data_IF_750410327919
#
_entry.id   IF_750410327919
#
_cell.length_a   1.000
_cell.length_b   1.000
_cell.length_c   1.000
_cell.angle_alpha   90.00
_cell.angle_beta   90.00
_cell.angle_gamma   90.00
#
_symmetry.space_group_name_H-M   'P 1'
#
loop_
_entity.id
_entity.type
_entity.pdbx_description
1 polymer ?
#
# COMPACT_ATOMS: atom_id res chain seq x y z
N UNK A 1 2.56 -11.13 25.89
CA UNK A 1 1.66 -11.30 26.88
C UNK A 1 1.92 -11.17 28.40
N UNK A 2 1.41 -10.18 28.96
CA UNK A 2 1.89 -9.55 30.43
C UNK A 2 0.49 -10.02 31.74
N UNK A 3 1.44 -10.55 32.69
CA UNK A 3 0.03 -11.25 33.65
C UNK A 3 1.32 -10.16 34.68
N UNK A 4 -0.24 -9.75 35.60
CA UNK A 4 -0.04 -8.76 36.95
C UNK A 4 -0.91 -9.66 37.99
N UNK A 5 -0.15 -9.93 39.01
CA UNK A 5 -1.15 -10.86 39.77
C UNK A 5 -1.41 -9.55 40.90
N UNK A 6 -1.97 -8.89 41.07
CA UNK A 6 -2.76 -7.79 42.58
C UNK A 6 -2.94 -8.83 44.00
N UNK A 7 -3.32 -10.03 43.22
CA UNK A 7 -3.27 -10.55 44.99
C UNK A 7 -3.76 -11.78 44.36
N UNK A 8 -3.50 -12.85 45.34
CA UNK A 8 -3.93 -14.29 45.38
C UNK A 8 -5.24 -14.73 45.01
N UNK A 9 -6.56 -13.51 44.83
CA UNK A 9 -7.67 -13.86 44.21
C UNK A 9 -7.93 -12.92 42.43
N UNK A 10 -6.67 -12.02 42.27
CA UNK A 10 -6.87 -10.77 41.63
C UNK A 10 -5.49 -11.28 40.43
N UNK A 11 -6.01 -11.28 39.21
CA UNK A 11 -5.21 -11.53 38.10
C UNK A 11 -5.52 -10.61 36.89
N UNK A 12 -4.54 -9.67 36.38
CA UNK A 12 -4.77 -8.90 35.03
C UNK A 12 -3.79 -9.07 34.18
N UNK A 13 -4.50 -9.46 33.16
CA UNK A 13 -3.43 -9.75 32.19
C UNK A 13 -3.49 -8.67 30.89
N UNK A 14 -2.45 -8.39 30.12
CA UNK A 14 -2.01 -7.54 29.23
C UNK A 14 -2.00 -8.45 27.89
N UNK A 15 -2.55 -8.28 26.62
CA UNK A 15 -2.19 -8.81 25.63
C UNK A 15 -1.79 -7.66 24.29
N UNK A 16 -0.79 -7.46 24.20
CA UNK A 16 -0.38 -6.41 22.91
C UNK A 16 -0.56 -7.51 21.61
N UNK A 17 -1.17 -7.27 20.63
CA UNK A 17 -0.58 -7.42 19.41
C UNK A 17 -0.51 -5.81 18.61
N UNK A 18 0.43 -6.13 17.08
CA UNK A 18 0.94 -4.98 16.91
C UNK A 18 1.16 -5.67 15.24
N UNK A 19 0.86 -4.99 14.14
CA UNK A 19 0.75 -5.42 13.27
C UNK A 19 1.18 -4.00 12.14
N UNK A 20 2.39 -4.28 11.68
CA UNK A 20 2.85 -3.15 10.64
C UNK A 20 2.99 -3.77 9.14
N UNK A 21 2.85 -3.25 8.21
CA UNK A 21 2.68 -3.19 7.33
C UNK A 21 3.66 -2.14 6.22
N UNK A 22 4.18 -1.96 5.94
CA UNK A 22 5.07 -0.52 4.93
C UNK A 22 5.36 -1.23 3.80
N UNK A 23 5.03 -0.54 2.66
CA UNK A 23 5.10 -0.90 1.25
C UNK A 23 5.28 0.18 0.37
N UNK A 24 6.81 0.23 -0.25
CA UNK A 24 6.89 0.80 -1.57
C UNK A 24 6.66 0.59 -2.81
N UNK A 25 6.08 1.09 -3.64
CA UNK A 25 6.11 0.75 -4.95
C UNK A 25 6.25 1.43 -6.30
N UNK A 26 5.89 0.98 -7.27
CA UNK A 26 5.72 1.61 -8.48
C UNK A 26 3.64 2.44 -8.46
N UNK A 27 3.68 3.52 -9.32
CA UNK A 27 2.53 4.01 -8.95
C UNK A 27 1.48 2.99 -10.21
N UNK A 28 0.66 2.39 -9.49
CA UNK A 28 -0.34 1.47 -10.30
C UNK A 28 -1.56 2.62 -10.18
N UNK A 29 -2.09 2.77 -10.68
CA UNK A 29 -3.66 3.38 -11.65
C UNK A 29 -4.91 2.94 -10.72
N UNK A 30 -5.08 1.60 -10.24
CA UNK A 30 -6.16 1.63 -9.82
C UNK A 30 -6.80 2.66 -8.34
N UNK A 31 -5.92 3.99 -8.30
CA UNK A 31 -6.43 4.81 -7.79
C UNK A 31 -6.96 6.17 -8.16
N UNK A 32 -7.08 5.82 -9.54
CA UNK A 32 -8.05 6.99 -9.80
C UNK A 32 -7.11 7.97 -10.71
N UNK A 33 -6.12 8.08 -11.23
CA UNK A 33 -5.44 9.11 -11.46
C UNK A 33 -5.14 8.62 -12.88
N UNK A 34 -5.48 7.69 -14.00
CA UNK A 34 -5.85 7.68 -15.38
C UNK A 34 -4.27 7.20 -15.79
N UNK A 35 -3.58 6.52 -14.93
CA UNK A 35 -2.20 5.88 -15.07
C UNK A 35 -2.70 4.47 -15.48
N UNK A 36 -2.46 3.66 -16.31
CA UNK A 36 -3.02 1.99 -16.34
C UNK A 36 -1.98 1.16 -15.73
N UNK A 37 -2.52 -0.12 -15.13
CA UNK A 37 -1.76 -1.06 -14.61
C UNK A 37 -0.80 -1.42 -15.11
N UNK A 38 0.86 -1.05 -14.42
CA UNK A 38 1.80 -1.74 -15.40
C UNK A 38 1.59 -2.81 -16.24
N UNK A 39 1.21 -4.01 -15.38
CA UNK A 39 0.66 -5.70 -15.87
C UNK A 39 -0.09 -5.54 -16.83
N UNK A 40 -1.09 -4.30 -16.87
CA UNK A 40 -2.15 -4.29 -18.25
C UNK A 40 -1.10 -3.25 -19.38
N UNK A 41 -0.56 -2.64 -19.19
CA UNK A 41 0.77 -2.40 -20.43
C UNK A 41 1.67 -3.02 -20.35
N UNK A 42 2.24 -4.05 -19.88
CA UNK A 42 3.29 -4.94 -20.59
C UNK A 42 2.15 -5.89 -21.33
N UNK A 43 1.11 -6.52 -21.06
CA UNK A 43 -0.02 -7.27 -21.84
C UNK A 43 -0.04 -6.48 -23.21
N UNK A 44 -0.54 -5.79 -22.98
CA UNK A 44 -1.35 -4.59 -24.23
C UNK A 44 -0.02 -3.37 -25.40
N UNK A 45 1.35 -3.76 -24.94
CA UNK A 45 2.65 -3.47 -25.48
C UNK A 45 3.28 -4.65 -26.02
N UNK A 46 3.11 -4.35 -27.37
CA UNK A 46 4.10 -5.27 -28.84
C UNK A 46 5.33 -4.53 -28.49
N UNK A 47 6.27 -5.44 -27.99
CA UNK A 47 7.78 -4.94 -28.33
C UNK A 47 8.75 -4.72 -29.45
N UNK A 48 7.68 -5.12 -30.60
CA UNK A 48 8.45 -4.47 -32.10
C UNK A 48 7.85 -3.08 -32.55
N UNK A 49 6.89 -2.58 -31.38
CA UNK A 49 6.16 -1.13 -31.97
C UNK A 49 7.18 -0.05 -31.74
N UNK A 50 7.58 -0.35 -30.43
CA UNK A 50 9.01 0.89 -30.27
C UNK A 50 9.82 0.97 -29.16
N UNK A 51 11.11 1.31 -29.14
CA UNK A 51 11.82 1.17 -28.07
C UNK A 51 11.55 1.20 -26.79
N UNK A 52 12.16 0.86 -25.92
CA UNK A 52 11.89 1.44 -24.70
C UNK A 52 12.41 3.30 -24.28
N UNK A 53 13.16 3.31 -25.11
CA UNK A 53 13.58 4.98 -25.10
C UNK A 53 14.21 5.02 -26.51
N UNK A 54 14.24 6.28 -26.84
CA UNK A 54 15.06 6.90 -28.20
C UNK A 54 16.24 7.50 -27.46
N UNK A 55 17.55 7.47 -28.08
CA UNK A 55 18.37 8.98 -27.76
C UNK A 55 18.04 10.23 -27.49
N UNK A 56 18.61 10.26 -26.41
CA UNK A 56 17.96 11.93 -25.60
C UNK A 56 18.35 13.13 -26.39
N UNK A 57 19.59 13.18 -27.35
CA UNK A 57 20.12 13.96 -27.76
C UNK A 57 21.05 14.89 -26.86
N UNK A 58 20.42 16.76 -26.75
CA UNK A 58 20.80 17.46 -25.89
C UNK A 58 19.67 17.69 -24.69
N UNK A 59 18.43 17.13 -24.95
CA UNK A 59 17.61 17.15 -23.61
C UNK A 59 17.44 16.66 -22.61
N UNK A 60 17.54 17.11 -21.81
CA UNK A 60 17.47 16.92 -20.06
C UNK A 60 16.65 15.75 -19.32
N UNK A 61 15.02 15.58 -20.73
CA UNK A 61 14.17 14.39 -20.30
C UNK A 61 14.51 13.46 -21.04
N UNK A 62 14.19 12.20 -20.55
CA UNK A 62 14.03 10.26 -21.07
C UNK A 62 13.23 10.84 -22.22
N UNK A 63 13.40 10.59 -23.75
CA UNK A 63 12.33 10.64 -24.50
C UNK A 63 11.83 9.00 -24.94
N UNK A 64 11.01 8.34 -23.82
CA UNK A 64 10.09 7.54 -23.85
C UNK A 64 9.50 7.33 -25.12
N UNK A 65 9.77 6.16 -25.57
CA UNK A 65 9.61 5.45 -26.60
C UNK A 65 7.80 4.53 -26.89
N UNK A 66 7.25 5.42 -27.77
CA UNK A 66 5.83 4.87 -28.12
C UNK A 66 5.02 4.89 -29.52
N UNK A 67 4.33 4.84 -29.89
CA UNK A 67 3.15 4.88 -31.00
C UNK A 67 2.01 5.04 -31.12
N UNK A 68 1.54 6.16 -32.22
CA UNK A 68 0.61 7.02 -32.31
C UNK A 68 -0.08 5.90 -33.64
N UNK A 69 -0.94 5.50 -33.78
CA UNK A 69 -1.60 4.88 -35.19
C UNK A 69 -3.15 5.18 -35.36
N UNK A 70 -3.69 5.92 -35.13
CA UNK A 70 -5.40 5.97 -34.82
C UNK A 70 -5.58 6.58 -33.32
N UNK A 71 -6.55 5.22 -32.90
CA UNK A 71 -6.74 5.04 -31.76
C UNK A 71 -5.87 4.16 -31.22
N UNK A 72 -4.42 3.73 -31.50
CA UNK A 72 -3.84 2.90 -30.73
C UNK A 72 -2.81 3.59 -30.38
N UNK A 73 -3.06 3.73 -29.07
CA UNK A 73 -1.67 4.30 -28.09
C UNK A 73 -1.32 3.45 -27.01
N UNK A 74 -0.14 2.63 -27.28
CA UNK A 74 -0.17 1.68 -25.58
C UNK A 74 0.47 2.49 -24.96
N UNK A 75 0.56 2.31 -23.93
CA UNK A 75 1.49 2.95 -22.53
C UNK A 75 2.87 1.65 -22.21
N UNK A 76 3.59 2.87 -22.67
CA UNK A 76 5.02 2.15 -22.17
C UNK A 76 5.24 1.91 -21.12
N UNK A 77 5.71 0.53 -20.38
CA UNK A 77 5.62 -0.07 -18.98
C UNK A 77 6.97 0.50 -18.72
N UNK A 78 7.64 0.92 -19.08
CA UNK A 78 9.31 1.23 -18.38
C UNK A 78 9.09 2.79 -17.87
N UNK A 79 8.62 3.71 -18.82
CA UNK A 79 7.96 5.10 -18.43
C UNK A 79 6.96 4.99 -17.37
N UNK A 80 5.81 4.26 -17.23
CA UNK A 80 5.36 3.98 -16.39
C UNK A 80 5.54 3.46 -15.11
N UNK A 81 6.41 2.86 -14.86
CA UNK A 81 7.24 1.77 -14.05
C UNK A 81 8.23 3.32 -13.35
N UNK A 82 8.56 4.03 -14.04
CA UNK A 82 9.11 5.34 -13.69
C UNK A 82 8.60 6.62 -13.62
N UNK A 83 7.31 6.58 -13.94
CA UNK A 83 6.37 8.21 -13.60
C UNK A 83 6.31 8.30 -12.19
N UNK A 84 6.62 7.48 -11.03
CA UNK A 84 6.33 7.87 -9.23
C UNK A 84 6.02 6.74 -9.15
N UNK A 85 5.49 6.60 -8.04
CA UNK A 85 5.86 5.44 -6.90
C UNK A 85 4.68 6.20 -5.37
N UNK A 86 4.12 4.89 -4.77
CA UNK A 86 3.45 4.62 -4.18
C UNK A 86 3.83 4.25 -3.07
N UNK A 87 4.22 5.50 -1.26
CA UNK A 87 4.40 4.56 -0.10
C UNK A 87 3.14 4.18 0.48
N UNK A 88 2.77 3.16 1.24
CA UNK A 88 1.71 2.61 2.07
C UNK A 88 2.34 2.59 3.59
N UNK A 89 2.14 3.31 4.60
CA UNK A 89 1.97 2.48 6.06
C UNK A 89 0.71 2.41 6.38
N UNK A 90 0.52 0.87 7.16
CA UNK A 90 -0.29 0.33 7.73
C UNK A 90 -0.10 0.11 9.12
N UNK A 91 -0.78 0.35 9.97
CA UNK A 91 -0.61 0.10 11.25
C UNK A 91 -1.93 -0.74 12.13
N UNK A 92 -2.05 -1.86 12.43
CA UNK A 92 -3.04 -2.42 13.26
C UNK A 92 -2.59 -2.68 14.83
N UNK A 93 -3.06 -1.75 15.58
CA UNK A 93 -2.95 -2.17 17.29
C UNK A 93 -4.00 -2.88 17.90
N UNK A 94 -3.64 -3.71 18.31
CA UNK A 94 -5.28 -4.37 19.56
C UNK A 94 -4.39 -4.63 20.85
N UNK A 95 -4.68 -3.82 22.00
CA UNK A 95 -4.56 -4.30 23.06
C UNK A 95 -5.79 -4.95 23.74
N UNK A 96 -5.61 -5.92 24.39
CA UNK A 96 -6.57 -6.46 25.18
C UNK A 96 -6.22 -6.13 26.60
N UNK A 97 -6.99 -6.01 27.33
CA UNK A 97 -6.74 -6.09 28.96
C UNK A 97 -7.78 -6.87 29.69
N UNK A 98 -7.60 -8.16 30.33
CA UNK A 98 -8.56 -9.29 31.25
C UNK A 98 -8.31 -8.92 32.27
N UNK A 99 -9.20 -9.19 33.22
CA UNK A 99 -9.06 -8.89 34.81
C UNK A 99 -10.21 -10.25 35.16
N UNK A 100 -9.35 -10.85 35.77
CA UNK A 100 -10.25 -11.93 36.75
C UNK A 100 -10.01 -12.19 37.89
N UNK A 101 -11.17 -11.89 38.87
CA UNK A 101 -11.27 -11.82 39.87
C UNK A 101 -12.23 -12.88 40.93
N UNK A 102 -11.46 -13.99 41.75
CA UNK A 102 -12.05 -14.53 42.48
C UNK A 102 -12.98 -13.84 43.61
N UNK A 103 -13.74 -14.43 43.75
CA UNK A 103 -15.41 -14.18 44.69
C UNK A 103 -15.23 -14.86 45.68
N UNK A 104 -14.43 -16.03 45.96
CA UNK A 104 -14.43 -16.91 47.46
C UNK A 104 -15.18 -16.29 48.60
N UNK A 105 -14.71 -15.01 49.10
CA UNK A 105 -14.80 -14.15 49.89
C UNK A 105 -16.61 -13.86 50.21
N UNK A 106 -17.20 -13.76 48.86
CA UNK A 106 -18.46 -13.61 49.04
C UNK A 106 -19.48 -15.04 49.21
N UNK A 107 -18.98 -15.88 47.96
CA UNK A 107 -19.30 -17.46 47.73
C UNK A 107 -18.17 -17.87 47.50
N UNK A 108 -18.15 -19.27 47.69
CA UNK A 108 -17.06 -20.19 47.52
C UNK A 108 -17.72 -20.76 46.04
N UNK A 109 -16.59 -20.15 44.94
CA UNK A 109 -16.86 -20.65 43.73
C UNK A 109 -17.53 -19.66 42.58
N UNK A 110 -17.06 -18.15 43.49
CA UNK A 110 -17.82 -17.33 42.24
C UNK A 110 -16.67 -16.70 41.61
N UNK A 111 -16.85 -16.31 40.34
CA UNK A 111 -15.26 -15.48 39.83
C UNK A 111 -16.17 -14.37 39.12
N UNK A 112 -15.40 -13.39 39.12
CA UNK A 112 -15.77 -11.95 37.92
C UNK A 112 -14.57 -12.25 37.16
N UNK A 113 -15.22 -12.05 35.40
CA UNK A 113 -14.24 -11.61 34.83
C UNK A 113 -14.60 -10.13 33.65
N UNK A 114 -13.61 -9.45 33.42
CA UNK A 114 -13.79 -8.36 32.76
C UNK A 114 -12.95 -8.33 31.66
N UNK A 115 -13.40 -7.98 30.23
CA UNK A 115 -12.13 -7.59 28.99
C UNK A 115 -12.27 -6.26 29.02
N UNK A 116 -11.53 -5.94 28.21
CA UNK A 116 -11.06 -4.42 27.52
C UNK A 116 -10.38 -4.29 26.21
N UNK A 117 -11.16 -4.61 25.23
CA UNK A 117 -10.43 -4.65 24.09
C UNK A 117 -10.84 -3.28 23.20
N UNK A 118 -8.96 -2.68 22.43
CA UNK A 118 -8.88 -1.82 21.63
C UNK A 118 -8.46 -2.23 20.54
N UNK A 119 -8.93 -1.61 20.03
CA UNK A 119 -7.93 -1.85 18.16
C UNK A 119 -8.38 -0.20 17.88
N UNK A 120 -7.15 -0.39 17.18
CA UNK A 120 -6.95 0.96 16.37
C UNK A 120 -6.12 0.59 15.00
N UNK A 121 -7.03 0.91 13.82
CA UNK A 121 -6.22 1.03 12.64
C UNK A 121 -5.96 2.07 12.25
N UNK A 122 -5.01 1.94 11.79
CA UNK A 122 -4.33 3.54 10.98
C UNK A 122 -3.63 2.89 9.58
N UNK A 123 -4.18 3.71 8.64
CA UNK A 123 -3.48 3.60 6.74
C UNK A 123 -2.91 4.76 6.51
N UNK A 124 -1.80 5.26 6.46
CA UNK A 124 -1.37 6.43 5.63
C UNK A 124 -0.96 6.12 4.41
N UNK A 125 -1.25 6.89 3.31
CA UNK A 125 -0.55 6.56 1.90
C UNK A 125 -0.17 8.12 1.71
N UNK A 126 1.17 7.91 0.23
CA UNK A 126 1.72 9.54 0.18
C UNK A 126 2.22 8.55 -1.47
N UNK A 127 1.68 9.10 -2.46
CA UNK A 127 2.37 9.03 -4.15
C UNK A 127 2.89 10.63 -4.33
N UNK A 128 3.59 9.58 -5.10
CA UNK A 128 4.45 11.02 -6.10
C UNK A 128 3.90 10.59 -7.65
N UNK A 129 3.60 11.77 -8.71
CA UNK A 129 3.28 11.50 -9.99
C UNK A 129 4.11 12.25 -10.54
N UNK A 130 4.78 12.04 -11.47
CA UNK A 130 5.35 12.36 -12.50
C UNK A 130 5.05 12.45 -13.77
N UNK A 131 4.59 13.59 -14.59
CA UNK A 131 4.35 13.63 -16.01
C UNK A 131 5.29 12.60 -17.21
N UNK A 132 5.19 11.84 -17.94
CA UNK A 132 6.40 11.82 -18.90
C UNK A 132 6.30 11.74 -20.55
N UNK A 133 6.94 12.27 -21.46
CA UNK A 133 7.14 12.20 -22.75
C UNK A 133 7.13 11.22 -23.28
N UNK A 134 6.05 10.65 -24.39
CA UNK A 134 6.70 9.54 -25.48
C UNK A 134 6.35 10.31 -26.68
N UNK A 135 7.55 9.37 -26.99
CA UNK A 135 8.38 10.12 -28.48
C UNK A 135 7.55 8.71 -29.17
N UNK A 136 7.05 8.97 -30.98
CA UNK A 136 7.43 8.08 -31.91
C UNK A 136 8.56 8.24 -32.82
N UNK A 137 8.71 7.08 -33.62
CA UNK A 137 9.83 7.62 -34.94
C UNK A 137 9.40 8.31 -35.56
N UNK A 138 9.72 9.45 -36.32
CA UNK A 138 9.59 10.17 -37.08
C UNK A 138 10.25 9.70 -38.50
N UNK A 139 11.70 9.50 -38.52
CA UNK A 139 12.34 9.51 -39.73
C UNK A 139 13.69 8.74 -39.23
N UNK A 140 14.23 8.17 -40.26
CA UNK A 140 15.92 7.46 -39.67
C UNK A 140 16.69 7.87 -40.70
N UNK A 141 18.03 7.93 -40.23
CA UNK A 141 19.16 7.88 -41.41
C UNK A 141 20.16 6.89 -41.28
N UNK A 142 20.73 5.64 -42.53
CA UNK A 142 21.80 5.52 -42.05
C UNK A 142 22.64 6.05 -42.50
N UNK A 143 24.20 6.05 -41.72
CA UNK A 143 25.25 6.45 -41.66
C UNK A 143 26.23 5.56 -42.50
N UNK A 144 27.56 6.22 -43.12
CA UNK A 144 28.28 5.44 -44.14
C UNK A 144 28.59 4.32 -42.95
N UNK A 145 28.88 4.69 -41.58
CA UNK A 145 29.58 3.77 -40.64
C UNK A 145 28.29 2.59 -40.53
N UNK A 146 27.85 2.55 -40.94
CA UNK A 146 26.46 1.33 -40.48
C UNK A 146 25.32 1.78 -39.52
N UNK A 147 25.60 2.54 -38.43
CA UNK A 147 24.88 3.11 -37.45
C UNK A 147 23.59 3.91 -38.38
N UNK A 148 22.54 3.74 -36.99
CA UNK A 148 21.52 5.61 -37.60
C UNK A 148 21.22 5.83 -37.02
N UNK A 149 20.76 7.49 -37.35
CA UNK A 149 20.66 8.32 -36.59
C UNK A 149 18.90 8.51 -36.88
N UNK A 150 18.13 8.70 -35.45
CA UNK A 150 16.78 8.34 -35.34
C UNK A 150 16.22 9.95 -35.11
N UNK A 151 15.28 10.33 -36.10
CA UNK A 151 14.33 11.54 -35.45
C UNK A 151 13.50 10.96 -34.43
N UNK A 152 12.92 11.49 -33.67
CA UNK A 152 11.59 11.10 -32.86
C UNK A 152 10.75 12.26 -32.84
N UNK A 153 9.33 12.40 -32.64
CA UNK A 153 8.35 13.68 -32.34
C UNK A 153 8.04 13.04 -31.17
N UNK A 154 7.18 14.04 -30.38
CA UNK A 154 6.57 13.81 -28.72
C UNK A 154 5.05 13.62 -29.41
N UNK A 155 4.68 12.66 -28.75
CA UNK A 155 3.09 12.27 -29.06
C UNK A 155 2.24 13.06 -27.97
N UNK A 156 1.30 14.02 -28.37
CA UNK A 156 0.28 14.21 -27.17
C UNK A 156 1.17 15.74 -27.06
N UNK A 157 0.43 16.86 -25.84
CA UNK A 157 0.93 17.62 -25.47
C UNK A 157 1.94 17.17 -24.34
N UNK A 158 3.14 18.36 -24.54
CA UNK A 158 3.94 18.07 -23.77
C UNK A 158 3.81 18.01 -21.90
N UNK A 159 4.16 17.19 -21.28
CA UNK A 159 4.35 16.87 -19.57
C UNK A 159 4.96 17.99 -19.49
N UNK A 160 4.48 18.63 -18.17
CA UNK A 160 5.17 19.72 -17.06
C UNK A 160 6.54 18.99 -16.52
N UNK A 161 6.82 17.77 -16.40
CA UNK A 161 7.69 16.94 -15.51
C UNK A 161 7.53 17.42 -14.26
N UNK A 162 6.60 18.50 -13.55
CA UNK A 162 6.66 18.48 -11.90
C UNK A 162 6.23 17.43 -11.21
N UNK A 163 7.02 17.22 -10.64
CA UNK A 163 6.49 15.35 -9.52
C UNK A 163 5.42 15.89 -8.14
N UNK A 164 3.90 15.65 -8.63
CA UNK A 164 2.89 16.14 -7.70
C UNK A 164 2.99 15.17 -6.47
N UNK A 165 2.26 15.40 -5.15
CA UNK A 165 2.72 15.17 -4.43
C UNK A 165 1.15 14.83 -3.80
N UNK A 166 0.42 13.86 -3.45
CA UNK A 166 -0.92 13.13 -3.05
C UNK A 166 -0.64 12.59 -1.51
N UNK A 167 -1.54 12.69 -0.67
CA UNK A 167 -1.88 12.38 0.67
C UNK A 167 -2.86 12.03 0.77
N UNK A 168 -3.25 10.51 1.47
CA UNK A 168 -4.26 10.06 2.34
C UNK A 168 -3.98 9.40 3.59
N UNK A 169 -4.79 9.61 4.28
CA UNK A 169 -5.47 9.08 5.93
C UNK A 169 -6.31 8.55 5.97
N UNK A 170 -6.56 7.23 6.52
CA UNK A 170 -7.63 6.36 6.79
C UNK A 170 -7.56 5.92 8.34
N UNK A 171 -8.70 6.10 9.42
CA UNK A 171 -8.47 5.17 10.36
C UNK A 171 -9.47 4.56 11.28
N UNK A 172 -9.50 3.55 12.33
CA UNK A 172 -10.95 3.13 12.56
C UNK A 172 -9.93 2.88 14.01
N UNK A 173 -11.16 3.24 14.95
CA UNK A 173 -11.07 2.47 16.12
C UNK A 173 -12.35 2.01 17.29
N UNK A 174 -11.85 0.93 17.75
CA UNK A 174 -12.74 0.06 18.44
C UNK A 174 -12.79 0.13 20.07
N UNK A 175 -13.64 0.08 20.49
CA UNK A 175 -13.83 -0.17 22.25
C UNK A 175 -14.78 -1.02 22.23
N UNK A 176 -14.61 -2.37 23.02
CA UNK A 176 -15.14 -3.70 23.56
C UNK A 176 -14.99 -3.77 24.89
N UNK A 177 -16.12 -3.71 25.59
CA UNK A 177 -16.26 -4.26 26.83
C UNK A 177 -16.82 -4.87 27.05
N UNK A 178 -16.42 -6.08 27.73
CA UNK A 178 -17.32 -7.37 28.21
C UNK A 178 -17.33 -7.53 29.95
N UNK A 179 -18.21 -8.00 30.64
CA UNK A 179 -17.77 -8.57 32.32
C UNK A 179 -19.18 -9.57 32.34
N UNK A 180 -18.71 -10.45 33.08
CA UNK A 180 -19.47 -12.09 33.22
C UNK A 180 -18.98 -12.31 35.22
N UNK A 181 -20.08 -12.80 34.96
CA UNK A 181 -19.96 -13.72 36.66
C UNK A 181 -20.09 -15.18 36.63
N UNK A 182 -18.92 -16.01 36.82
CA UNK A 182 -19.57 -16.98 36.56
C UNK A 182 -19.06 -18.09 38.15
N UNK A 183 -20.18 -18.88 38.57
CA UNK A 183 -20.25 -19.80 39.51
C UNK A 183 -20.41 -20.95 39.16
N UNK A 184 -18.87 -21.95 39.99
CA UNK A 184 -18.94 -22.91 39.66
C UNK A 184 -18.99 -23.91 41.61
N UNK A 185 -19.60 -24.36 41.68
CA UNK A 185 -19.81 -25.06 43.14
C UNK A 185 -20.40 -26.54 42.89
N UNK A 186 -19.31 -27.73 43.33
CA UNK A 186 -19.48 -28.94 43.39
C UNK A 186 -20.67 -29.19 44.70
N UNK A 187 -21.38 -29.75 44.80
CA UNK A 187 -22.32 -29.72 46.10
C UNK A 187 -22.15 -31.45 46.55
N UNK A 188 -21.86 -32.10 47.52
CA UNK A 188 -21.82 -33.12 47.98
C UNK A 188 -21.04 -34.46 47.05
N UNK A 189 -20.47 -35.32 47.42
CA UNK A 189 -19.52 -36.64 46.89
C UNK A 189 -20.52 -37.64 46.16
N UNK A 190 -21.33 -37.08 45.46
CA UNK A 190 -21.82 -38.10 44.14
C UNK A 190 -21.34 -37.80 42.67
#
# INVERSE_FOLDING_TARGET
NVYFHLSKSSTISLHLNVQLNDMHGPLTTKDGNGVGDIFSAIMGTNPVDFPVMFPQGSDTWYHWGGILAGNYQPLNPVALSSAGYKDTFESTVVANVNWDQKLDFITKGLSFRALVSFKNWSYNQKFRLQGYNSYQLSDYKQNEDGSYDFTNTPIGEPSNHTMDAFFGTNGDRRFYIQGYLNYERSFGSH
#
